data_IF_594372474167
#
_entry.id   IF_594372474167
#
_cell.length_a   1.000
_cell.length_b   1.000
_cell.length_c   1.000
_cell.angle_alpha   90.00
_cell.angle_beta   90.00
_cell.angle_gamma   90.00
#
_symmetry.space_group_name_H-M   'P 1'
#
loop_
_entity.id
_entity.type
_entity.pdbx_description
1 polymer ?
#
# COMPACT_ATOMS: atom_id res chain seq x y z
N UNK A 1 -8.60 12.80 -12.00
CA UNK A 1 -9.48 13.71 -11.48
C UNK A 1 -10.05 14.92 -12.06
N UNK A 2 -10.84 14.67 -12.86
CA UNK A 2 -11.65 15.80 -13.68
C UNK A 2 -12.62 16.32 -13.17
N UNK A 3 -13.23 16.10 -11.94
CA UNK A 3 -14.44 16.09 -11.86
C UNK A 3 -14.91 17.47 -10.49
N UNK A 4 -13.18 18.30 -10.34
CA UNK A 4 -13.62 19.33 -9.43
C UNK A 4 -13.84 20.87 -9.71
N UNK A 5 -13.51 20.74 -11.30
CA UNK A 5 -14.04 21.93 -12.06
C UNK A 5 -15.70 22.50 -12.15
N UNK A 6 -16.36 21.44 -11.93
CA UNK A 6 -18.10 21.35 -12.22
C UNK A 6 -18.15 21.20 -10.80
N UNK A 7 -18.06 21.70 -9.82
CA UNK A 7 -18.52 21.99 -8.30
C UNK A 7 -19.29 23.44 -8.23
N UNK A 8 -20.15 23.79 -8.17
CA UNK A 8 -20.85 24.85 -7.44
C UNK A 8 -21.27 24.81 -6.37
N UNK A 9 -21.10 25.85 -5.10
CA UNK A 9 -21.09 25.73 -3.91
C UNK A 9 -21.93 27.21 -3.12
N UNK A 10 -22.88 27.12 -2.75
CA UNK A 10 -23.60 28.00 -1.32
C UNK A 10 -23.39 27.56 -0.17
N UNK A 11 -23.68 28.73 0.47
CA UNK A 11 -23.53 28.49 2.15
C UNK A 11 -24.68 29.63 2.57
N UNK A 12 -25.68 29.21 2.93
CA UNK A 12 -26.55 30.18 3.59
C UNK A 12 -27.22 29.44 4.92
N UNK A 13 -27.54 30.53 5.84
CA UNK A 13 -28.31 30.14 7.11
C UNK A 13 -29.73 29.20 7.09
N UNK A 14 -29.47 28.57 7.51
CA UNK A 14 -30.91 27.74 7.48
C UNK A 14 -31.36 26.76 8.61
N UNK A 15 -32.78 26.25 8.69
CA UNK A 15 -33.12 25.61 9.71
C UNK A 15 -33.27 24.35 9.23
N UNK A 16 -33.44 23.26 10.13
CA UNK A 16 -33.91 21.86 9.96
C UNK A 16 -34.89 21.45 9.29
N UNK A 17 -35.08 20.55 8.58
CA UNK A 17 -36.49 20.28 7.71
C UNK A 17 -35.73 19.74 6.44
N UNK A 18 -36.95 19.63 5.22
CA UNK A 18 -36.42 19.04 4.35
C UNK A 18 -37.12 19.97 3.11
N UNK A 19 -36.10 20.35 2.32
CA UNK A 19 -36.21 21.46 0.94
C UNK A 19 -35.89 21.04 -0.44
N UNK A 20 -37.19 21.38 -1.06
CA UNK A 20 -37.18 21.65 -1.88
C UNK A 20 -35.79 22.43 -2.89
N UNK A 21 -34.75 22.17 -3.76
CA UNK A 21 -33.47 22.83 -3.79
C UNK A 21 -34.33 22.76 -5.72
N UNK A 22 -34.13 23.96 -6.26
CA UNK A 22 -33.51 24.24 -7.96
C UNK A 22 -31.97 24.71 -7.72
N UNK A 23 -31.92 24.26 -9.00
CA UNK A 23 -30.61 24.71 -9.61
C UNK A 23 -30.61 25.15 -10.98
N UNK A 24 -31.22 26.31 -11.66
CA UNK A 24 -30.69 26.41 -13.04
C UNK A 24 -29.78 26.92 -13.38
N UNK A 25 -29.23 26.62 -14.80
CA UNK A 25 -28.15 26.37 -15.39
C UNK A 25 -28.58 27.74 -16.63
N UNK A 26 -28.29 28.47 -17.02
CA UNK A 26 -28.36 29.42 -18.49
C UNK A 26 -28.43 28.39 -19.25
N UNK A 27 -29.76 27.96 -20.79
CA UNK A 27 -30.16 27.22 -21.48
C UNK A 27 -30.08 26.06 -21.07
N UNK A 28 -30.07 25.57 -19.83
CA UNK A 28 -30.76 24.17 -19.69
C UNK A 28 -31.54 24.01 -18.43
N UNK A 29 -32.51 22.91 -18.28
CA UNK A 29 -33.61 22.54 -17.78
C UNK A 29 -32.95 22.51 -16.45
N UNK A 30 -34.06 22.97 -15.05
CA UNK A 30 -33.96 23.38 -13.68
C UNK A 30 -33.33 21.51 -13.21
N UNK A 31 -32.44 21.70 -12.39
CA UNK A 31 -32.41 20.46 -12.00
C UNK A 31 -33.06 20.69 -10.34
N UNK A 32 -34.68 19.80 -10.08
CA UNK A 32 -34.85 19.54 -8.37
C UNK A 32 -34.84 18.52 -7.56
N UNK A 33 -34.04 18.97 -6.49
CA UNK A 33 -33.95 17.73 -5.95
C UNK A 33 -34.74 17.94 -4.20
N UNK A 34 -35.10 16.89 -3.63
CA UNK A 34 -35.65 17.16 -2.02
C UNK A 34 -33.80 17.03 -0.98
N UNK A 35 -33.62 18.13 -0.31
CA UNK A 35 -32.55 17.54 0.34
C UNK A 35 -32.92 18.26 2.22
N UNK A 36 -32.77 17.08 2.77
CA UNK A 36 -33.03 16.95 4.17
C UNK A 36 -31.87 17.92 4.72
N UNK A 37 -31.99 18.83 5.58
CA UNK A 37 -31.39 19.14 6.73
C UNK A 37 -31.50 18.68 7.75
N UNK A 38 -30.19 18.13 8.51
CA UNK A 38 -31.04 17.65 9.69
C UNK A 38 -30.64 18.52 11.07
N UNK A 39 -30.15 19.81 10.92
CA UNK A 39 -30.00 20.88 12.52
C UNK A 39 -29.92 22.16 11.85
N UNK A 40 -30.27 22.70 12.74
CA UNK A 40 -30.44 24.37 12.44
C UNK A 40 -28.42 25.17 12.27
N UNK A 41 -28.56 25.83 11.40
CA UNK A 41 -27.21 26.40 11.62
C UNK A 41 -26.95 26.78 9.61
N UNK A 42 -25.54 27.12 9.60
CA UNK A 42 -24.95 26.71 8.37
C UNK A 42 -25.12 25.57 7.51
N UNK A 43 -25.72 25.79 6.19
CA UNK A 43 -25.70 24.82 5.21
C UNK A 43 -24.71 25.35 4.04
N UNK A 44 -24.12 24.16 3.52
CA UNK A 44 -23.55 24.11 2.01
C UNK A 44 -23.93 23.42 1.73
N UNK A 45 -24.48 23.83 0.36
CA UNK A 45 -25.35 23.60 -0.85
C UNK A 45 -23.78 23.24 -2.18
N UNK A 46 -23.87 21.71 -2.82
CA UNK A 46 -23.45 21.40 -3.64
C UNK A 46 -23.99 20.69 -4.69
N UNK A 47 -23.66 21.89 -6.03
CA UNK A 47 -24.48 20.93 -7.32
C UNK A 47 -23.52 20.47 -7.99
N UNK A 48 -23.22 19.20 -8.60
CA UNK A 48 -22.63 18.57 -9.27
C UNK A 48 -23.16 18.08 -10.59
N UNK A 49 -22.39 19.23 -11.53
CA UNK A 49 -23.00 19.37 -12.93
C UNK A 49 -23.09 17.88 -13.91
N UNK A 50 -21.50 17.13 -13.50
CA UNK A 50 -21.76 16.02 -13.93
C UNK A 50 -22.41 14.80 -13.93
N UNK A 51 -23.03 14.93 -12.56
CA UNK A 51 -24.17 13.69 -12.07
C UNK A 51 -25.27 14.34 -11.60
N UNK A 52 -25.31 15.87 -12.45
CA UNK A 52 -27.03 16.71 -11.87
C UNK A 52 -27.27 16.39 -10.83
N UNK A 53 -26.28 16.53 -9.47
CA UNK A 53 -26.67 16.06 -8.45
C UNK A 53 -26.22 17.48 -7.32
N UNK A 54 -27.91 17.41 -6.61
CA UNK A 54 -27.81 18.74 -5.47
C UNK A 54 -27.93 18.01 -4.16
N UNK A 55 -26.74 18.47 -3.00
CA UNK A 55 -26.23 17.72 -1.88
C UNK A 55 -26.48 18.98 -1.00
N UNK A 56 -26.74 18.72 0.51
CA UNK A 56 -26.00 19.82 1.68
C UNK A 56 -25.47 18.87 2.42
N UNK A 57 -24.14 19.76 3.03
CA UNK A 57 -23.63 19.38 3.95
C UNK A 57 -24.45 20.43 5.49
N UNK A 58 -24.67 20.00 6.49
CA UNK A 58 -25.28 20.81 7.25
C UNK A 58 -23.98 20.78 8.42
N UNK A 59 -23.06 20.24 8.44
CA UNK A 59 -21.87 19.80 9.30
C UNK A 59 -22.43 19.19 10.24
N UNK A 60 -23.30 18.41 10.03
CA UNK A 60 -23.97 17.35 11.41
C UNK A 60 -23.00 16.12 11.40
N UNK A 61 -21.88 16.21 10.57
CA UNK A 61 -20.99 14.65 10.69
C UNK A 61 -20.26 14.76 11.53
N UNK A 62 -19.95 14.52 12.82
CA UNK A 62 -18.92 14.71 13.70
C UNK A 62 -17.67 13.83 13.13
N UNK A 63 -16.64 14.32 12.30
CA UNK A 63 -15.67 13.81 11.77
C UNK A 63 -14.67 13.13 12.39
N UNK A 64 -14.50 13.96 13.34
CA UNK A 64 -13.67 13.37 14.76
C UNK A 64 -13.93 11.74 15.54
N UNK A 65 -15.23 11.46 14.86
CA UNK A 65 -15.87 9.98 15.08
C UNK A 65 -15.92 9.16 14.54
N UNK A 66 -15.58 9.29 13.16
CA UNK A 66 -15.51 8.55 11.95
C UNK A 66 -14.84 8.15 11.82
N UNK A 67 -14.44 6.12 11.61
CA UNK A 67 -13.16 5.77 12.13
C UNK A 67 -14.13 4.32 10.93
N UNK A 68 -12.70 4.04 10.14
CA UNK A 68 -12.60 2.62 9.58
C UNK A 68 -10.65 2.59 9.45
N UNK A 69 -10.44 1.28 9.87
CA UNK A 69 -9.15 0.60 10.45
C UNK A 69 -8.92 -0.05 9.55
N UNK A 70 -8.02 -0.19 8.70
CA UNK A 70 -7.78 -1.45 7.97
C UNK A 70 -7.37 -2.56 8.38
N UNK A 71 -6.51 -2.33 9.26
CA UNK A 71 -5.93 -3.32 9.78
C UNK A 71 -6.44 -3.66 11.32
N UNK A 72 -7.60 -3.39 11.71
CA UNK A 72 -8.61 -3.89 12.69
C UNK A 72 -9.69 -4.55 12.10
N UNK A 73 -9.71 -6.14 12.81
CA UNK A 73 -10.96 -6.74 12.38
C UNK A 73 -12.51 -6.65 12.28
N UNK A 74 -12.69 -5.86 13.23
CA UNK A 74 -14.00 -5.03 13.73
C UNK A 74 -14.25 -4.18 12.64
N UNK A 75 -13.67 -3.99 11.91
CA UNK A 75 -13.66 -3.03 10.47
C UNK A 75 -13.59 -3.57 9.29
N UNK A 76 -12.33 -4.52 9.22
CA UNK A 76 -12.21 -5.02 7.99
C UNK A 76 -11.57 -6.51 7.89
N UNK A 77 -12.63 -7.74 7.86
CA UNK A 77 -12.79 -8.71 7.84
C UNK A 77 -12.86 -9.67 6.58
N UNK A 78 -12.09 -10.72 6.00
CA UNK A 78 -10.77 -10.34 6.37
C UNK A 78 -9.73 -9.58 6.08
N UNK A 79 -8.22 -9.43 7.07
CA UNK A 79 -7.91 -8.24 6.68
C UNK A 79 -7.00 -7.98 5.89
N UNK A 80 -6.22 -8.80 5.88
CA UNK A 80 -5.05 -9.12 4.36
C UNK A 80 -5.62 -9.48 3.04
N UNK A 81 -4.77 -9.87 1.79
CA UNK A 81 -5.34 -10.05 0.57
C UNK A 81 -6.41 -11.34 0.63
N UNK A 82 -7.08 -11.12 -0.16
CA UNK A 82 -8.58 -11.94 -0.18
C UNK A 82 -8.30 -12.93 -1.51
N UNK A 83 -9.02 -14.34 -1.34
CA UNK A 83 -8.95 -14.90 -2.70
C UNK A 83 -10.45 -14.30 -3.50
N UNK A 84 -10.31 -14.34 -4.84
CA UNK A 84 -11.50 -14.04 -5.49
C UNK A 84 -12.83 -14.79 -4.98
N UNK A 85 -13.69 -14.52 -5.02
CA UNK A 85 -15.08 -14.76 -4.67
C UNK A 85 -15.47 -14.76 -2.74
N UNK A 86 -13.93 -14.42 -1.76
CA UNK A 86 -13.98 -14.47 -0.45
C UNK A 86 -15.11 -12.94 -0.17
N UNK A 87 -15.94 -13.42 0.41
CA UNK A 87 -17.05 -12.47 1.45
C UNK A 87 -16.19 -11.17 2.12
N UNK A 88 -16.01 -9.81 2.11
CA UNK A 88 -15.39 -9.19 2.77
C UNK A 88 -16.20 -8.11 3.33
N UNK A 89 -16.34 -8.42 4.75
CA UNK A 89 -17.32 -7.58 5.68
C UNK A 89 -16.19 -6.38 6.07
N UNK A 90 -16.61 -4.79 5.12
CA UNK A 90 -15.96 -3.68 5.82
C UNK A 90 -17.30 -3.24 6.24
N UNK A 91 -16.56 -1.94 7.72
CA UNK A 91 -17.36 -1.35 8.33
C UNK A 91 -17.02 -0.30 8.75
N UNK A 92 -17.67 1.30 8.51
CA UNK A 92 -17.55 2.03 8.72
C UNK A 92 -18.20 2.97 10.65
N UNK A 93 -17.37 3.48 12.03
CA UNK A 93 -18.19 4.11 13.22
C UNK A 93 -18.47 5.60 12.93
N UNK A 94 -19.71 6.23 12.95
CA UNK A 94 -19.97 7.33 13.25
C UNK A 94 -20.53 7.56 14.31
N UNK A 95 -20.69 8.83 14.77
CA UNK A 95 -21.37 9.44 15.71
C UNK A 95 -22.65 8.75 15.79
N UNK A 96 -23.60 8.67 16.69
CA UNK A 96 -24.68 8.37 16.57
C UNK A 96 -25.92 9.40 16.07
N UNK A 97 -26.58 8.77 15.15
CA UNK A 97 -27.43 10.02 14.24
C UNK A 97 -27.11 10.68 13.08
N UNK A 98 -25.37 10.62 13.02
CA UNK A 98 -24.95 11.56 12.18
C UNK A 98 -25.37 11.27 10.58
N UNK A 99 -25.06 9.67 10.42
CA UNK A 99 -25.25 9.22 9.12
C UNK A 99 -26.40 8.81 9.34
N UNK A 100 -27.37 9.10 8.09
CA UNK A 100 -28.34 8.79 7.57
C UNK A 100 -28.23 7.59 6.56
N UNK A 101 -27.22 7.55 5.90
CA UNK A 101 -27.13 6.73 4.42
C UNK A 101 -26.25 6.95 4.38
N UNK A 102 -25.10 5.31 4.48
CA UNK A 102 -23.78 5.54 3.56
C UNK A 102 -23.45 4.13 3.03
N UNK A 103 -22.36 4.26 2.36
CA UNK A 103 -22.46 3.88 0.77
C UNK A 103 -20.76 3.56 0.87
N UNK A 104 -20.90 1.89 0.71
CA UNK A 104 -19.28 1.90 0.08
C UNK A 104 -19.31 1.57 -2.06
N UNK A 105 -17.78 2.74 -2.08
CA UNK A 105 -17.87 2.64 -3.37
C UNK A 105 -16.90 2.12 -3.67
N UNK A 106 -16.48 1.06 -4.33
CA UNK A 106 -15.73 -0.15 -4.81
C UNK A 106 -15.07 0.19 -6.43
N UNK A 107 -13.66 0.47 -6.43
CA UNK A 107 -13.20 0.86 -8.03
C UNK A 107 -12.41 -0.48 -8.10
N UNK A 108 -11.74 -0.67 -9.37
CA UNK A 108 -10.71 -1.55 -10.07
C UNK A 108 -9.82 -0.89 -10.17
N UNK A 109 -8.26 -0.92 -9.92
CA UNK A 109 -7.34 -0.43 -9.98
C UNK A 109 -6.87 -0.72 -11.51
N UNK A 110 -6.42 0.02 -12.35
CA UNK A 110 -6.45 -0.24 -13.54
C UNK A 110 -4.43 -0.32 -13.00
N UNK A 111 -4.08 -2.08 -13.71
CA UNK A 111 -2.91 -2.18 -13.75
C UNK A 111 -2.16 -2.38 -15.08
N UNK A 112 -1.22 -1.31 -15.12
CA UNK A 112 0.04 -1.56 -16.04
C UNK A 112 0.43 -2.11 -16.29
N UNK A 113 1.54 -2.97 -17.68
CA UNK A 113 2.51 -3.39 -17.68
C UNK A 113 3.70 -3.07 -17.11
N UNK A 114 3.74 -1.66 -16.68
CA UNK A 114 5.23 -1.06 -15.79
C UNK A 114 4.82 -1.01 -14.66
N UNK A 115 3.59 -1.67 -13.95
CA UNK A 115 3.68 -1.54 -11.99
C UNK A 115 2.61 -0.77 -11.85
N UNK A 116 2.07 0.53 -12.31
CA UNK A 116 1.40 1.94 -11.75
C UNK A 116 2.07 1.82 -10.63
N UNK A 117 1.47 3.49 -10.95
CA UNK A 117 1.64 4.06 -9.35
C UNK A 117 0.97 3.42 -8.38
N UNK A 118 1.45 2.41 -7.10
CA UNK A 118 1.11 2.23 -6.17
C UNK A 118 0.40 3.41 -5.45
N UNK A 119 1.13 4.76 -5.32
CA UNK A 119 0.43 5.66 -4.41
C UNK A 119 -0.66 6.29 -5.27
N UNK A 120 -0.79 6.54 -6.64
CA UNK A 120 -1.67 7.12 -7.23
C UNK A 120 -2.58 6.12 -8.18
N UNK A 121 -2.60 4.78 -7.88
CA UNK A 121 -3.53 4.23 -8.81
C UNK A 121 -4.78 5.09 -9.47
N UNK A 122 -4.50 4.56 -11.16
CA UNK A 122 -5.54 4.95 -11.65
C UNK A 122 -6.85 3.31 -11.75
N UNK A 123 -7.87 4.04 -12.24
CA UNK A 123 -8.99 3.55 -11.95
C UNK A 123 -9.58 2.46 -13.50
N UNK A 124 -9.95 1.77 -13.61
CA UNK A 124 -10.73 1.25 -14.91
C UNK A 124 -11.80 1.89 -14.91
N UNK A 125 -12.42 2.79 -16.04
CA UNK A 125 -13.50 3.32 -16.19
C UNK A 125 -14.68 1.90 -16.65
N UNK A 126 -15.66 2.52 -15.84
CA UNK A 126 -17.19 1.39 -15.99
C UNK A 126 -16.77 0.66 -14.88
N UNK A 127 -15.93 -0.26 -13.94
CA UNK A 127 -16.23 -1.11 -12.97
C UNK A 127 -16.66 -0.30 -11.41
N UNK A 128 -16.66 0.53 -11.69
CA UNK A 128 -17.20 1.41 -10.22
C UNK A 128 -18.47 0.29 -9.93
N UNK A 129 -18.80 -0.07 -8.66
CA UNK A 129 -19.59 -0.86 -8.01
C UNK A 129 -20.03 0.59 -6.73
N UNK A 130 -21.03 0.45 -6.34
CA UNK A 130 -21.74 1.09 -5.21
C UNK A 130 -22.50 0.20 -4.40
N UNK A 131 -22.50 0.16 -3.00
CA UNK A 131 -22.60 -1.00 -2.00
C UNK A 131 -23.44 -0.02 -1.54
N UNK A 132 -25.07 -0.23 -0.88
CA UNK A 132 -25.64 0.35 0.45
C UNK A 132 -25.41 -0.53 1.37
N UNK A 133 -24.47 0.27 2.38
CA UNK A 133 -24.53 0.23 4.01
C UNK A 133 -25.54 0.06 4.93
N UNK A 134 -25.64 -1.20 5.47
CA UNK A 134 -26.66 -1.26 6.47
C UNK A 134 -25.70 -0.80 8.24
N UNK A 135 -27.45 0.03 9.12
CA UNK A 135 -26.68 -0.22 10.20
C UNK A 135 -26.64 -1.32 11.28
N UNK A 136 -25.91 -1.69 11.50
CA UNK A 136 -26.09 -2.68 12.51
C UNK A 136 -26.11 -2.71 14.13
N UNK A 137 -26.10 -1.64 14.25
CA UNK A 137 -26.47 -0.75 15.79
C UNK A 137 -25.41 0.26 16.44
N UNK A 138 -26.16 0.61 17.53
CA UNK A 138 -25.18 1.67 18.39
C UNK A 138 -24.61 1.23 19.18
N UNK A 139 -23.69 1.32 19.49
CA UNK A 139 -22.57 0.74 21.36
C UNK A 139 -21.78 1.89 21.53
N UNK A 140 -22.17 2.91 22.52
CA UNK A 140 -21.78 3.18 23.54
C UNK A 140 -21.62 4.90 22.78
N UNK A 141 -22.55 5.39 22.15
CA UNK A 141 -22.98 6.32 21.46
C UNK A 141 -22.18 6.68 19.88
N UNK A 142 -21.65 5.34 19.15
CA UNK A 142 -21.58 5.01 18.39
C UNK A 142 -21.85 4.23 17.61
N UNK A 143 -22.33 4.34 15.89
CA UNK A 143 -23.26 3.18 15.10
C UNK A 143 -22.25 3.08 14.31
N UNK A 144 -22.25 1.16 14.09
CA UNK A 144 -21.57 0.91 13.06
C UNK A 144 -22.31 0.51 11.64
N UNK A 145 -21.74 1.10 11.25
CA UNK A 145 -22.60 0.45 9.65
C UNK A 145 -21.50 -0.66 8.84
N UNK A 146 -22.32 -1.27 8.32
CA UNK A 146 -21.05 -2.16 7.46
C UNK A 146 -21.87 -2.80 6.32
N UNK A 147 -20.56 -3.29 5.14
CA UNK A 147 -21.14 -3.98 3.83
C UNK A 147 -20.19 -5.35 3.78
N UNK A 148 -21.13 -6.29 3.62
CA UNK A 148 -20.08 -7.48 2.78
C UNK A 148 -20.13 -7.66 1.35
N UNK A 149 -19.04 -7.55 0.69
CA UNK A 149 -18.47 -7.38 -0.95
C UNK A 149 -18.17 -9.12 -0.88
N UNK A 150 -17.95 -9.26 -2.13
CA UNK A 150 -18.02 -10.45 -2.85
C UNK A 150 -16.87 -10.08 -4.42
N UNK A 151 -15.81 -9.53 -3.95
CA UNK A 151 -15.24 -9.60 -5.63
C UNK A 151 -14.80 -10.66 -6.44
N UNK A 152 -15.61 -10.64 -7.41
CA UNK A 152 -15.80 -11.70 -8.56
C UNK A 152 -14.37 -11.71 -9.75
N UNK A 153 -13.36 -11.19 -9.66
CA UNK A 153 -12.10 -11.07 -10.25
C UNK A 153 -11.07 -10.67 -9.21
N UNK A 154 -9.72 -11.15 -10.14
CA UNK A 154 -8.63 -10.59 -9.32
C UNK A 154 -8.46 -9.16 -9.80
N UNK A 155 -7.61 -8.86 -8.92
CA UNK A 155 -6.95 -7.14 -9.10
C UNK A 155 -6.53 -6.34 -7.75
N UNK A 156 -6.42 -5.68 -7.93
CA UNK A 156 -6.06 -4.57 -7.24
C UNK A 156 -7.63 -3.87 -6.96
N UNK A 157 -7.83 -3.37 -5.88
CA UNK A 157 -9.22 -2.62 -6.25
C UNK A 157 -9.16 -1.08 -4.84
N UNK A 158 -9.59 -0.35 -5.22
CA UNK A 158 -9.68 0.62 -4.33
C UNK A 158 -10.95 1.08 -3.46
N UNK A 159 -11.35 1.28 -2.54
CA UNK A 159 -12.81 1.39 -1.50
C UNK A 159 -13.04 3.02 -0.84
N UNK A 160 -14.12 3.76 -0.84
CA UNK A 160 -14.23 4.61 0.26
C UNK A 160 -15.83 4.50 0.64
N UNK A 161 -16.15 5.35 1.47
CA UNK A 161 -17.36 5.79 1.85
C UNK A 161 -17.79 6.59 1.57
N UNK A 162 -18.99 6.55 1.16
CA UNK A 162 -19.67 7.60 0.30
C UNK A 162 -20.90 7.96 2.32
N UNK A 163 -20.77 9.06 2.53
CA UNK A 163 -21.63 9.73 3.73
C UNK A 163 -22.67 10.30 3.45
N UNK A 164 -24.41 10.44 3.68
CA UNK A 164 -25.27 11.03 3.56
C UNK A 164 -25.09 11.10 1.53
N UNK A 165 -24.73 10.99 0.92
CA UNK A 165 -24.48 11.39 -0.14
C UNK A 165 -23.14 12.45 -0.80
N UNK A 166 -23.00 13.11 0.49
CA UNK A 166 -21.94 14.66 0.55
C UNK A 166 -20.51 14.32 0.80
N UNK A 167 -20.40 13.61 2.11
CA UNK A 167 -19.39 13.35 2.41
C UNK A 167 -17.98 12.16 2.07
N UNK A 168 -17.34 12.04 1.70
CA UNK A 168 -16.21 10.88 1.22
C UNK A 168 -15.27 10.76 2.67
N UNK A 169 -15.08 9.14 3.23
CA UNK A 169 -14.17 8.75 3.69
C UNK A 169 -13.14 8.11 3.08
N UNK A 170 -12.22 8.01 2.88
CA UNK A 170 -10.99 7.77 2.77
C UNK A 170 -9.84 7.57 3.19
N UNK A 171 -8.93 6.84 2.70
CA UNK A 171 -7.54 7.01 3.09
C UNK A 171 -6.85 8.18 3.46
N UNK A 172 -5.85 7.99 4.51
CA UNK A 172 -5.30 9.65 4.75
C UNK A 172 -4.03 10.19 4.05
N UNK A 173 -3.41 9.13 3.37
CA UNK A 173 -1.93 9.19 2.70
C UNK A 173 -1.17 9.30 3.19
N UNK A 174 -1.56 9.01 4.66
CA UNK A 174 0.11 8.39 5.80
C UNK A 174 0.53 7.44 6.19
N UNK A 175 1.33 7.23 6.55
CA UNK A 175 1.81 6.28 7.12
C UNK A 175 0.69 5.89 8.60
N UNK A 176 -0.12 4.46 8.03
CA UNK A 176 -1.08 4.25 9.20
C UNK A 176 -2.16 3.52 8.26
N UNK A 177 -3.19 3.09 8.87
CA UNK A 177 -4.47 2.32 8.69
C UNK A 177 -5.82 2.78 8.82
N UNK A 178 -5.72 4.32 8.93
CA UNK A 178 -6.77 4.67 9.27
C UNK A 178 -7.27 5.98 7.89
N UNK A 179 -8.61 6.67 8.18
CA UNK A 179 -8.45 7.80 6.91
C UNK A 179 -8.98 8.80 7.55
N UNK A 180 -9.48 9.69 6.86
CA UNK A 180 -9.92 11.23 6.76
C UNK A 180 -10.90 11.51 5.77
N UNK A 181 -11.54 12.86 6.60
CA UNK A 181 -13.01 13.15 5.30
C UNK A 181 -12.79 13.87 4.89
N UNK A 182 -13.23 14.00 3.45
CA UNK A 182 -13.22 14.83 2.24
C UNK A 182 -14.83 15.19 1.74
N UNK A 183 -14.55 16.34 1.11
CA UNK A 183 -16.09 16.27 0.35
C UNK A 183 -16.08 15.38 -1.13
N UNK A 184 -15.05 15.69 -1.94
CA UNK A 184 -15.11 14.39 -3.16
C UNK A 184 -13.58 14.03 -3.07
N UNK A 185 -12.91 13.54 -4.17
CA UNK A 185 -11.57 12.73 -4.36
C UNK A 185 -11.38 12.05 -3.16
N UNK A 186 -11.77 11.65 -2.45
CA UNK A 186 -10.72 11.03 -1.09
C UNK A 186 -10.27 9.86 -1.54
N UNK A 187 -9.27 9.69 -1.18
CA UNK A 187 -7.86 8.29 -1.54
C UNK A 187 -8.69 7.04 -1.08
N UNK A 188 -8.33 5.82 -1.97
CA UNK A 188 -9.03 4.91 -1.96
C UNK A 188 -8.29 3.91 -0.69
N UNK A 189 -8.97 3.53 -0.11
CA UNK A 189 -8.24 2.05 1.06
C UNK A 189 -8.02 1.11 -0.38
N UNK A 190 -7.09 0.39 -0.36
CA UNK A 190 -6.58 -0.92 -1.05
C UNK A 190 -7.12 -1.84 -0.47
N UNK A 191 -7.70 -3.01 -1.03
CA UNK A 191 -7.94 -4.42 -1.28
C UNK A 191 -7.70 -4.93 -2.49
N UNK A 192 -6.96 -6.05 -1.44
CA UNK A 192 -6.05 -6.79 -3.05
C UNK A 192 -6.70 -8.17 -3.17
N UNK A 193 -6.84 -8.82 -4.40
CA UNK A 193 -7.83 -9.99 -4.13
C UNK A 193 -6.98 -10.88 -5.56
N UNK A 194 -6.66 -11.61 -5.17
CA UNK A 194 -5.73 -12.80 -5.98
C UNK A 194 -6.16 -13.44 -6.50
N UNK A 195 -5.87 -14.29 -7.53
CA UNK A 195 -6.41 -15.38 -8.02
C UNK A 195 -6.80 -16.56 -7.58
N UNK A 196 -8.09 -17.20 -8.23
CA UNK A 196 -8.42 -18.52 -7.50
C UNK A 196 -7.92 -19.71 -7.33
N UNK A 197 -6.60 -19.45 -8.65
CA UNK A 197 -5.59 -20.87 -9.09
C UNK A 197 -4.49 -20.57 -8.06
N UNK A 198 -4.51 -19.37 -7.28
CA UNK A 198 -2.93 -19.12 -6.53
C UNK A 198 -2.75 -19.62 -5.61
N UNK A 199 -1.56 -21.17 -5.59
CA UNK A 199 -1.62 -21.91 -4.32
C UNK A 199 -0.28 -21.00 -3.76
N UNK A 200 0.41 -20.42 -2.41
CA UNK A 200 1.30 -20.30 -1.42
C UNK A 200 1.90 -21.71 -1.62
N UNK A 201 3.32 -22.21 -2.31
CA UNK A 201 3.55 -23.51 -2.03
C UNK A 201 3.64 -23.88 -0.64
N UNK A 202 3.47 -25.59 -0.24
CA UNK A 202 2.86 -25.95 1.29
C UNK A 202 4.94 -25.46 1.95
N UNK A 203 5.65 -25.88 1.26
CA UNK A 203 7.33 -25.63 1.75
C UNK A 203 7.41 -24.08 2.47
N UNK A 204 6.63 -23.33 1.60
CA UNK A 204 7.15 -21.53 2.12
C UNK A 204 6.05 -21.49 3.39
N UNK A 205 4.71 -21.83 3.48
CA UNK A 205 3.89 -21.55 4.72
C UNK A 205 4.66 -21.51 5.80
N UNK A 206 5.60 -22.81 6.13
CA UNK A 206 6.09 -22.82 7.09
C UNK A 206 7.96 -22.46 6.78
N UNK A 207 7.95 -22.05 6.19
CA UNK A 207 9.63 -22.10 5.61
C UNK A 207 10.74 -21.09 6.96
N UNK A 208 11.08 -21.45 7.61
CA UNK A 208 12.04 -20.37 8.53
C UNK A 208 13.24 -20.11 7.20
N UNK A 209 13.21 -18.89 7.14
CA UNK A 209 13.60 -18.41 5.89
C UNK A 209 15.34 -17.22 6.44
N UNK A 210 16.62 -17.66 6.10
CA UNK A 210 17.82 -17.17 6.39
C UNK A 210 18.04 -16.68 5.10
N UNK A 211 17.94 -14.79 5.28
CA UNK A 211 19.00 -14.19 4.31
C UNK A 211 20.31 -13.97 4.65
N UNK A 212 21.14 -14.42 3.63
CA UNK A 212 22.54 -14.38 3.43
C UNK A 212 22.91 -12.83 2.45
N UNK A 213 23.66 -12.21 2.95
CA UNK A 213 24.68 -11.33 2.38
C UNK A 213 26.04 -12.05 2.35
N UNK A 214 26.56 -12.43 0.99
CA UNK A 214 27.74 -13.63 0.93
C UNK A 214 28.55 -12.72 1.61
N UNK A 215 29.30 -11.64 1.02
CA UNK A 215 30.61 -10.99 1.80
C UNK A 215 30.57 -11.19 2.89
N UNK A 216 29.34 -10.94 3.66
CA UNK A 216 29.65 -10.92 5.00
C UNK A 216 28.90 -11.99 6.17
N UNK A 217 28.89 -13.34 5.42
CA UNK A 217 28.63 -14.40 6.40
C UNK A 217 29.89 -15.25 6.55
N UNK A 218 30.81 -16.38 5.54
CA UNK A 218 31.55 -16.74 5.70
C UNK A 218 32.76 -16.93 4.48
N UNK A 219 33.79 -16.60 5.11
CA UNK A 219 34.71 -16.95 3.79
C UNK A 219 35.55 -18.19 3.63
N UNK A 220 34.89 -19.35 3.08
CA UNK A 220 35.38 -20.50 2.44
C UNK A 220 36.57 -20.50 1.56
N UNK A 221 37.04 -19.66 1.05
CA UNK A 221 38.18 -20.02 -0.25
C UNK A 221 38.65 -18.37 -0.46
N UNK A 222 40.17 -18.08 0.42
CA UNK A 222 40.67 -17.25 0.40
C UNK A 222 41.66 -16.66 -0.53
N UNK A 223 41.50 -17.64 -1.50
CA UNK A 223 41.63 -17.65 -3.18
C UNK A 223 41.09 -16.86 -4.28
N UNK A 224 39.76 -16.56 -3.50
CA UNK A 224 38.89 -15.66 -4.59
C UNK A 224 39.14 -14.13 -3.87
N UNK A 225 38.89 -14.20 -2.97
CA UNK A 225 39.45 -12.77 -2.11
C UNK A 225 39.85 -11.79 -3.33
N UNK A 226 41.01 -11.92 -3.87
CA UNK A 226 41.43 -10.86 -4.80
C UNK A 226 41.22 -10.78 -6.26
N UNK A 227 39.86 -11.89 -6.61
CA UNK A 227 39.59 -11.97 -7.72
C UNK A 227 39.08 -10.59 -8.50
N UNK A 228 38.71 -9.27 -7.89
CA UNK A 228 39.02 -8.39 -8.94
C UNK A 228 39.55 -6.98 -7.50
N UNK A 229 40.20 -6.13 -8.61
CA UNK A 229 41.14 -4.93 -7.72
C UNK A 229 40.14 -3.79 -7.53
N UNK A 230 39.44 -3.44 -8.53
CA UNK A 230 38.40 -2.01 -8.79
C UNK A 230 36.60 -2.73 -8.34
N UNK A 231 36.34 -2.09 -7.08
CA UNK A 231 34.67 -1.88 -7.01
C UNK A 231 33.84 -1.05 -8.35
N UNK A 232 32.81 -0.28 -7.95
CA UNK A 232 32.59 0.53 -8.16
C UNK A 232 33.31 1.64 -9.04
N UNK A 233 32.85 1.45 -10.64
CA UNK A 233 33.25 2.64 -11.08
C UNK A 233 35.47 2.35 -11.60
N UNK A 234 36.06 3.04 -10.61
CA UNK A 234 36.83 3.07 -10.94
C UNK A 234 37.97 3.27 -9.26
N UNK A 235 36.89 2.57 -8.45
CA UNK A 235 37.08 2.50 -7.23
C UNK A 235 37.86 1.27 -6.23
N UNK A 236 39.34 1.81 -5.85
CA UNK A 236 39.76 0.63 -5.59
C UNK A 236 38.73 -0.32 -4.67
N UNK A 237 39.11 -1.94 -4.49
CA UNK A 237 38.43 -2.50 -3.45
C UNK A 237 39.16 -2.54 -2.00
N UNK A 238 38.52 -2.25 -1.23
CA UNK A 238 39.20 -2.09 -0.04
C UNK A 238 38.72 -3.51 1.10
N UNK A 239 39.81 -4.60 1.19
CA UNK A 239 39.81 -6.02 1.47
C UNK A 239 39.69 -5.48 3.37
N UNK A 240 38.73 -6.26 4.15
CA UNK A 240 38.77 -6.17 5.53
C UNK A 240 39.26 -7.02 6.11
N UNK A 241 39.36 -7.72 7.56
CA UNK A 241 39.43 -8.70 8.01
C UNK A 241 38.19 -9.05 8.61
N UNK A 242 37.94 -10.12 9.14
CA UNK A 242 36.68 -10.28 9.71
C UNK A 242 36.13 -9.23 10.94
N UNK A 243 37.22 -9.11 11.56
CA UNK A 243 37.12 -8.58 12.73
C UNK A 243 37.00 -6.89 13.08
N UNK A 244 37.62 -6.47 11.40
CA UNK A 244 37.24 -5.11 11.46
C UNK A 244 35.54 -4.13 11.54
N UNK A 245 35.54 -3.32 11.46
CA UNK A 245 34.21 -2.58 11.34
C UNK A 245 34.00 -2.29 9.73
N UNK A 246 33.30 -2.23 9.29
CA UNK A 246 32.70 -2.00 7.81
C UNK A 246 33.52 -0.51 7.83
N UNK A 247 33.49 0.15 6.94
CA UNK A 247 33.67 1.25 6.33
C UNK A 247 32.79 2.31 6.68
N UNK A 248 33.07 3.21 6.77
CA UNK A 248 32.17 4.81 7.64
C UNK A 248 32.09 5.42 6.29
N UNK A 249 31.32 5.70 5.46
CA UNK A 249 30.39 6.45 4.11
C UNK A 249 30.72 7.92 4.01
N UNK A 250 30.23 8.31 5.22
CA UNK A 250 30.53 10.08 5.89
C UNK A 250 31.70 10.68 5.33
N UNK A 251 31.91 11.46 4.77
CA UNK A 251 33.02 12.51 4.55
C UNK A 251 34.07 13.00 5.50
N UNK A 252 32.67 13.16 6.40
CA UNK A 252 33.31 13.72 7.69
C UNK A 252 33.80 12.78 8.75
N UNK A 253 33.70 11.70 8.68
CA UNK A 253 34.38 10.07 9.07
C UNK A 253 35.97 10.35 8.91
N UNK A 254 36.77 10.26 10.50
CA UNK A 254 38.07 10.23 9.88
C UNK A 254 38.70 9.07 9.31
N UNK A 255 37.80 8.07 9.05
CA UNK A 255 37.61 6.73 8.55
C UNK A 255 36.94 6.83 6.94
N UNK A 256 36.60 7.87 6.48
CA UNK A 256 35.87 8.01 5.53
C UNK A 256 36.51 7.88 4.30
N UNK A 257 36.31 6.74 3.50
CA UNK A 257 36.40 6.74 1.96
C UNK A 257 35.77 7.34 0.82
N UNK A 258 35.03 8.01 1.41
CA UNK A 258 34.30 8.59 0.06
C UNK A 258 33.37 7.49 -0.64
N UNK A 259 33.30 6.17 -0.69
CA UNK A 259 32.53 5.37 -1.53
C UNK A 259 32.04 4.67 -0.83
N UNK A 260 31.00 4.31 -1.29
CA UNK A 260 30.14 3.46 -0.75
C UNK A 260 30.13 2.10 -1.36
N UNK A 261 29.97 1.10 -0.55
CA UNK A 261 29.62 -0.62 -1.04
C UNK A 261 31.20 -0.61 -1.42
N UNK A 262 32.26 -0.50 -1.49
CA UNK A 262 33.73 -0.63 -1.79
C UNK A 262 34.14 -1.70 -0.56
N UNK A 263 33.96 -1.49 0.53
CA UNK A 263 34.67 -2.76 1.10
C UNK A 263 33.89 -4.23 1.32
N UNK A 264 34.79 -5.23 1.46
CA UNK A 264 34.96 -6.79 1.39
C UNK A 264 35.22 -7.25 2.13
N UNK A 265 34.70 -8.52 2.82
CA UNK A 265 35.08 -9.13 3.79
C UNK A 265 35.09 -10.78 3.41
N UNK A 266 35.34 -11.02 2.13
CA UNK A 266 35.32 -12.24 1.52
C UNK A 266 34.47 -13.35 1.35
N UNK A 267 33.24 -13.18 2.20
CA UNK A 267 32.40 -14.27 2.30
C UNK A 267 32.08 -14.69 0.96
N UNK A 268 31.41 -16.13 0.51
CA UNK A 268 31.48 -16.61 -0.70
C UNK A 268 30.90 -17.70 -0.60
N UNK A 269 30.40 -18.17 -1.67
CA UNK A 269 29.67 -19.50 -1.76
C UNK A 269 30.46 -20.67 -1.05
N UNK A 270 31.66 -20.88 -1.24
CA UNK A 270 32.23 -22.20 -0.45
C UNK A 270 32.19 -22.13 1.08
N UNK A 271 32.06 -20.74 1.94
CA UNK A 271 31.28 -20.32 2.75
C UNK A 271 30.29 -20.97 2.96
N UNK A 272 29.43 -20.23 2.46
CA UNK A 272 27.98 -20.73 2.54
C UNK A 272 27.79 -21.99 2.45
N UNK A 273 28.00 -22.92 1.63
CA UNK A 273 28.16 -23.88 1.71
C UNK A 273 29.01 -24.83 2.99
N UNK A 274 30.10 -24.58 3.30
CA UNK A 274 30.16 -24.79 4.92
C UNK A 274 29.91 -24.61 5.86
N UNK A 275 29.10 -23.93 5.73
CA UNK A 275 27.62 -23.36 7.10
C UNK A 275 26.40 -24.10 6.70
N UNK A 276 26.07 -25.04 5.79
CA UNK A 276 24.51 -25.39 5.62
C UNK A 276 24.42 -26.43 6.91
N UNK A 277 24.99 -27.00 7.30
CA UNK A 277 24.83 -27.89 8.87
C UNK A 277 25.03 -26.73 9.67
N UNK A 278 25.49 -25.79 9.85
CA UNK A 278 25.39 -24.62 10.96
C UNK A 278 23.81 -24.14 10.40
N UNK A 279 23.46 -23.89 9.52
CA UNK A 279 22.04 -23.41 9.32
C UNK A 279 21.04 -24.29 9.79
N UNK A 280 20.86 -25.73 8.99
CA UNK A 280 20.24 -26.42 9.14
C UNK A 280 19.95 -27.24 10.76
N UNK A 281 21.17 -26.94 11.76
CA UNK A 281 20.76 -27.16 12.82
C UNK A 281 20.23 -26.00 13.75
N UNK A 282 20.37 -24.35 13.08
CA UNK A 282 19.22 -23.54 13.51
C UNK A 282 17.86 -23.79 13.19
N UNK A 283 17.30 -24.63 12.61
CA UNK A 283 16.11 -24.69 12.17
C UNK A 283 15.52 -24.13 10.58
N UNK A 284 16.97 -23.49 9.90
CA UNK A 284 16.31 -22.61 8.93
C UNK A 284 16.35 -24.08 7.67
N UNK A 285 15.04 -24.12 7.03
CA UNK A 285 14.72 -24.29 5.53
C UNK A 285 14.52 -23.70 4.30
N UNK A 286 15.01 -22.70 4.09
CA UNK A 286 14.61 -21.97 3.66
C UNK A 286 16.07 -20.87 3.20
N UNK A 287 16.59 -20.52 2.01
CA UNK A 287 18.33 -19.49 2.22
C UNK A 287 18.05 -18.21 0.95
N UNK A 288 17.55 -17.50 1.56
CA UNK A 288 17.37 -16.04 0.53
C UNK A 288 18.61 -15.72 0.14
N UNK A 289 19.70 -15.99 -0.35
CA UNK A 289 20.73 -15.01 -1.18
C UNK A 289 20.83 -13.41 -2.16
N UNK A 290 21.48 -12.82 -1.11
CA UNK A 290 21.63 -11.51 -1.97
C UNK A 290 22.23 -11.85 -3.38
N UNK A 291 22.04 -10.87 -4.22
CA UNK A 291 22.57 -11.11 -5.74
C UNK A 291 23.83 -11.58 -5.56
N UNK A 292 23.80 -13.01 -6.68
CA UNK A 292 25.40 -13.21 -7.16
C UNK A 292 25.72 -12.97 -8.19
N UNK A 293 25.20 -12.02 -9.01
CA UNK A 293 25.86 -12.44 -10.70
C UNK A 293 26.85 -11.11 -10.62
N UNK A 294 27.48 -10.89 -11.30
CA UNK A 294 28.77 -9.97 -11.92
C UNK A 294 28.09 -8.26 -11.30
N UNK A 295 28.93 -8.15 -10.49
CA UNK A 295 28.32 -6.48 -10.20
C UNK A 295 29.53 -5.62 -9.87
N UNK A 296 29.48 -4.63 -9.36
CA UNK A 296 30.72 -3.57 -8.94
C UNK A 296 30.66 -3.44 -7.05
N UNK A 297 29.66 -3.66 -6.63
CA UNK A 297 29.42 -3.12 -4.84
C UNK A 297 29.90 -4.50 -4.44
N UNK A 298 29.55 -4.61 -3.58
CA UNK A 298 29.76 -5.83 -2.03
C UNK A 298 28.57 -6.53 -2.13
N UNK A 299 27.09 -5.52 -2.19
CA UNK A 299 25.83 -6.10 -1.78
C UNK A 299 25.09 -6.92 -3.45
N UNK A 300 25.90 -6.61 -4.36
CA UNK A 300 25.42 -6.59 -5.73
C UNK A 300 24.31 -6.35 -6.63
N UNK A 301 23.33 -5.40 -5.09
CA UNK A 301 22.16 -5.33 -6.21
C UNK A 301 22.60 -4.13 -7.48
N UNK A 302 23.52 -3.80 -7.45
CA UNK A 302 23.81 -3.29 -9.14
C UNK A 302 24.63 -3.72 -9.94
N UNK A 303 24.16 -5.35 -10.10
CA UNK A 303 24.06 -6.16 -11.32
C UNK A 303 24.96 -5.60 -12.30
N UNK A 304 26.01 -5.79 -13.16
CA UNK A 304 26.50 -5.48 -14.20
C UNK A 304 26.64 -6.59 -15.62
N UNK A 305 26.76 -7.99 -14.99
CA UNK A 305 25.85 -8.43 -15.66
C UNK A 305 25.39 -9.73 -15.34
N UNK A 306 24.32 -10.58 -15.72
CA UNK A 306 23.29 -11.12 -15.25
C UNK A 306 23.91 -12.95 -15.63
N UNK A 307 24.90 -12.95 -16.87
CA UNK A 307 25.48 -14.01 -17.37
C UNK A 307 26.56 -14.60 -16.48
N UNK A 308 27.12 -14.21 -15.47
CA UNK A 308 27.99 -14.63 -14.69
C UNK A 308 28.12 -14.61 -13.52
N UNK A 309 28.63 -15.18 -12.46
CA UNK A 309 29.76 -15.07 -11.24
C UNK A 309 29.83 -14.03 -10.83
N UNK A 310 29.04 -13.38 -9.34
CA UNK A 310 30.48 -12.21 -9.13
C UNK A 310 32.07 -13.00 -8.53
N UNK A 311 32.94 -12.81 -9.26
CA UNK A 311 34.37 -13.90 -8.94
C UNK A 311 34.78 -13.78 -7.51
N UNK A 312 34.24 -12.78 -6.98
CA UNK A 312 34.85 -12.77 -5.31
C UNK A 312 33.87 -13.80 -4.86
N UNK A 313 32.91 -14.10 -5.28
CA UNK A 313 31.74 -15.32 -4.92
C UNK A 313 32.50 -16.75 -5.16
N UNK A 314 32.94 -17.13 -6.31
CA UNK A 314 33.30 -18.47 -6.94
C UNK A 314 33.59 -18.51 -8.24
N UNK A 315 32.51 -19.57 -8.70
CA UNK A 315 32.28 -20.16 -9.60
C UNK A 315 30.77 -20.60 -9.66
N UNK A 316 30.67 -20.83 -11.03
CA UNK A 316 29.00 -22.23 -11.15
C UNK A 316 29.46 -23.52 -10.50
N UNK A 317 30.76 -24.15 -10.45
CA UNK A 317 30.99 -25.55 -10.10
C UNK A 317 30.46 -25.10 -8.13
N UNK A 318 30.80 -24.19 -7.82
CA UNK A 318 30.60 -23.66 -6.39
C UNK A 318 29.29 -22.80 -5.72
N UNK A 319 28.82 -23.01 -7.24
CA UNK A 319 27.16 -22.84 -6.70
C UNK A 319 26.10 -23.63 -7.50
N UNK A 320 26.77 -24.91 -7.40
CA UNK A 320 26.02 -26.28 -7.61
C UNK A 320 26.13 -27.44 -6.65
N UNK A 321 27.29 -27.11 -5.53
CA UNK A 321 27.46 -27.82 -4.92
C UNK A 321 26.71 -27.37 -3.39
#
# INVERSE_FOLDING_TARGET
DMLMDQFYQTTLPDKAGTYKLSVAQKGQAAVQENVTIARDGDVTFYYDAATKKLVADDGSIHEDKLLHDTWNTDFRSPFEAVRVGTPVRLSLQAQHGDVQQAQLVLDKAKITANGGDEYNPSYEAGTRQIYPMKLEGTKDGLDIWSVTIRPDANGIYGYKFLLNGVKEYGDDAKPGHTGTVTLRGAKLFQLTVYSADYHTPDWAKEAVVYQIFPDRFFNGDKSNDNAKTTARGSEPVQHRAWSDLPANHSKSAADGDQWDCNDFFGGDLAGITQKLDYLQNLGVTAIYVNPLMSARSNHRYDTADYGSLDAFLGNMDDFHK
#
